data_IF_554469558052
#
_entry.id   IF_554469558052
#
_cell.length_a   1.000
_cell.length_b   1.000
_cell.length_c   1.000
_cell.angle_alpha   90.00
_cell.angle_beta   90.00
_cell.angle_gamma   90.00
#
_symmetry.space_group_name_H-M   'P 1'
#
loop_
_entity.id
_entity.type
_entity.pdbx_description
1 polymer ?
#
# COMPACT_ATOMS: atom_id res chain seq x y z
N UNK A 1 -19.74 85.87 1.86
CA UNK A 1 -19.35 84.35 1.22
C UNK A 1 -20.43 83.31 1.69
N UNK A 2 -20.76 82.67 0.78
CA UNK A 2 -21.84 81.72 0.93
C UNK A 2 -21.33 79.90 1.61
N UNK A 3 -21.70 79.73 2.36
CA UNK A 3 -21.50 78.57 2.36
C UNK A 3 -21.98 77.26 1.42
N UNK A 4 -21.33 76.26 0.81
CA UNK A 4 -21.49 75.32 -0.03
C UNK A 4 -21.77 74.30 0.82
N UNK A 5 -22.91 73.66 0.51
CA UNK A 5 -23.82 73.28 1.28
C UNK A 5 -23.13 71.57 1.22
N UNK A 6 -22.15 70.76 1.76
CA UNK A 6 -21.59 69.46 1.67
C UNK A 6 -23.21 68.26 1.80
N UNK A 7 -23.96 68.24 0.64
CA UNK A 7 -24.75 66.91 0.90
C UNK A 7 -24.29 65.59 1.69
N UNK A 8 -24.32 65.11 2.24
CA UNK A 8 -24.07 64.03 2.77
C UNK A 8 -25.01 62.91 2.37
N UNK A 9 -24.51 62.15 1.56
CA UNK A 9 -25.51 60.78 0.80
C UNK A 9 -25.47 59.28 1.48
N UNK A 10 -26.24 59.31 1.74
CA UNK A 10 -25.88 58.26 2.58
C UNK A 10 -26.54 56.72 1.64
N UNK A 11 -26.65 55.93 2.05
CA UNK A 11 -26.76 54.59 1.17
C UNK A 11 -28.40 54.68 1.54
N UNK A 12 -28.68 53.71 -0.13
CA UNK A 12 -30.05 53.77 -0.02
C UNK A 12 -30.39 51.79 0.67
N UNK A 13 -31.46 51.48 1.06
CA UNK A 13 -32.11 50.47 1.33
C UNK A 13 -31.78 49.83 0.30
N UNK A 14 -32.12 49.85 -0.79
CA UNK A 14 -32.21 48.92 -1.91
C UNK A 14 -30.14 48.80 -2.18
N UNK A 15 -29.47 49.46 -2.30
CA UNK A 15 -28.08 49.50 -2.37
C UNK A 15 -27.44 48.77 -1.26
N UNK A 16 -28.15 48.73 -0.19
CA UNK A 16 -27.63 47.64 1.20
C UNK A 16 -28.16 46.17 1.05
N UNK A 17 -29.42 46.20 0.38
CA UNK A 17 -30.22 44.61 -0.36
C UNK A 17 -29.42 44.37 -1.60
N UNK A 18 -28.76 44.69 -2.57
CA UNK A 18 -28.37 44.61 -3.64
C UNK A 18 -26.50 43.69 -3.10
N UNK A 19 -25.92 45.20 -2.32
CA UNK A 19 -24.46 44.63 -1.40
C UNK A 19 -24.51 43.48 -1.02
N UNK A 20 -26.28 42.79 -0.41
CA UNK A 20 -25.87 41.68 0.39
C UNK A 20 -25.95 40.74 0.10
N UNK A 21 -26.98 40.75 -1.47
CA UNK A 21 -27.08 39.79 -2.61
C UNK A 21 -26.30 39.30 -3.00
N UNK A 22 -25.23 40.34 -3.94
CA UNK A 22 -23.71 40.33 -4.42
C UNK A 22 -22.61 39.18 -3.42
N UNK A 23 -22.56 39.94 -2.35
CA UNK A 23 -21.74 39.14 -1.12
C UNK A 23 -22.18 37.81 -0.91
N UNK A 24 -23.45 37.47 -0.59
CA UNK A 24 -23.91 36.53 -0.22
C UNK A 24 -22.93 35.17 -1.62
N UNK A 25 -23.54 35.66 -2.88
CA UNK A 25 -23.07 35.00 -3.75
C UNK A 25 -21.36 34.96 -3.98
N UNK A 26 -20.61 35.81 -3.04
CA UNK A 26 -19.38 35.34 -3.57
C UNK A 26 -18.40 34.37 -2.33
N UNK A 27 -19.38 34.98 -1.30
CA UNK A 27 -19.25 33.64 0.05
C UNK A 27 -19.64 32.56 -0.69
N UNK A 28 -20.80 31.71 -1.31
CA UNK A 28 -21.09 30.81 -1.56
C UNK A 28 -20.22 29.72 -2.88
N UNK A 29 -19.25 31.17 -4.17
CA UNK A 29 -18.80 31.19 -4.90
C UNK A 29 -17.03 30.39 -3.79
N UNK A 30 -16.93 30.89 -3.51
CA UNK A 30 -15.88 30.78 -2.57
C UNK A 30 -15.75 29.59 -1.48
N UNK A 31 -16.92 29.16 -0.71
CA UNK A 31 -17.13 28.06 -0.38
C UNK A 31 -17.01 26.95 -1.03
N UNK A 32 -17.53 26.78 -2.57
CA UNK A 32 -17.66 25.73 -3.25
C UNK A 32 -16.07 25.37 -4.33
N UNK A 33 -15.47 26.64 -4.62
CA UNK A 33 -13.90 26.64 -4.82
C UNK A 33 -13.02 25.66 -3.69
N UNK A 34 -13.23 26.27 -2.45
CA UNK A 34 -12.69 25.43 -1.11
C UNK A 34 -13.12 23.80 -1.04
N UNK A 35 -14.28 23.57 -1.13
CA UNK A 35 -14.83 22.43 -0.89
C UNK A 35 -14.67 21.57 -2.40
N UNK A 36 -14.21 22.44 -3.28
CA UNK A 36 -13.71 21.69 -4.59
C UNK A 36 -12.43 21.09 -4.36
N UNK A 37 -11.59 22.03 -4.07
CA UNK A 37 -10.00 21.97 -3.56
C UNK A 37 -9.61 20.86 -2.29
N UNK A 38 -10.70 20.61 -1.13
CA UNK A 38 -10.49 19.54 -0.68
C UNK A 38 -10.70 18.15 -1.35
N UNK A 39 -11.89 18.19 -1.43
CA UNK A 39 -12.37 16.85 -2.46
C UNK A 39 -11.45 16.31 -3.41
N UNK A 40 -10.68 17.19 -3.84
CA UNK A 40 -9.97 17.36 -5.24
C UNK A 40 -8.51 16.46 -4.67
N UNK A 41 -8.14 17.41 -3.57
CA UNK A 41 -6.98 16.83 -2.39
C UNK A 41 -7.13 15.11 -1.97
N UNK A 42 -8.28 15.48 -1.64
CA UNK A 42 -9.09 14.13 -1.16
C UNK A 42 -8.87 12.79 -1.95
N UNK A 43 -9.24 12.89 -3.44
CA UNK A 43 -9.00 11.93 -4.41
C UNK A 43 -7.56 11.49 -4.74
N UNK A 44 -7.03 12.83 -4.70
CA UNK A 44 -5.34 12.25 -5.45
C UNK A 44 -4.71 12.20 -4.01
N UNK A 45 -4.67 12.22 -2.97
CA UNK A 45 -4.07 11.38 -2.29
C UNK A 45 -4.76 9.77 -1.60
N UNK A 46 -5.65 9.62 -2.11
CA UNK A 46 -6.42 8.22 -2.06
C UNK A 46 -5.60 7.68 -3.40
N UNK A 47 -5.51 8.31 -4.40
CA UNK A 47 -4.86 7.13 -5.63
C UNK A 47 -3.56 7.29 -5.69
N UNK A 48 -3.13 8.40 -4.92
CA UNK A 48 -1.29 8.47 -4.85
C UNK A 48 -0.44 7.17 -3.99
N UNK A 49 -1.55 6.52 -2.66
CA UNK A 49 -1.64 6.22 -1.82
C UNK A 49 -1.96 4.53 -2.18
N UNK A 50 -2.70 4.31 -3.34
CA UNK A 50 -2.94 2.98 -3.75
C UNK A 50 -1.97 3.30 -4.68
N UNK A 51 -1.11 3.94 -5.73
CA UNK A 51 0.01 4.04 -6.73
C UNK A 51 1.09 3.26 -5.48
N UNK A 52 1.20 4.53 -4.74
CA UNK A 52 2.58 3.94 -4.14
C UNK A 52 2.54 2.36 -3.25
N UNK A 53 1.72 2.02 -2.60
CA UNK A 53 1.55 0.80 -2.10
C UNK A 53 1.62 -0.20 -3.64
N UNK A 54 0.74 -0.48 -4.50
CA UNK A 54 1.66 -1.22 -5.73
C UNK A 54 2.85 -1.12 -5.80
N UNK A 55 3.84 -0.02 -5.97
CA UNK A 55 5.00 0.35 -6.20
C UNK A 55 5.71 -0.84 -5.44
N UNK A 56 5.18 -0.39 -3.98
CA UNK A 56 6.28 -1.11 -2.49
C UNK A 56 6.17 -2.17 -2.49
N UNK A 57 5.05 -3.18 -2.69
CA UNK A 57 4.54 -4.52 -3.04
C UNK A 57 5.00 -5.24 -4.28
N UNK A 58 4.95 -4.71 -5.74
CA UNK A 58 6.11 -4.91 -6.39
C UNK A 58 7.32 -4.94 -6.57
N UNK A 59 7.96 -4.16 -5.70
CA UNK A 59 9.57 -3.89 -5.23
C UNK A 59 9.99 -5.13 -4.09
N UNK A 60 8.95 -5.05 -3.13
CA UNK A 60 8.82 -6.38 -2.35
C UNK A 60 9.26 -7.71 -2.72
N UNK A 61 8.24 -8.16 -4.07
CA UNK A 61 8.04 -9.41 -4.63
C UNK A 61 9.45 -9.28 -5.47
N UNK A 62 9.88 -8.13 -6.18
CA UNK A 62 11.12 -8.30 -6.92
C UNK A 62 12.23 -8.20 -6.00
N UNK A 63 12.68 -8.12 -5.15
CA UNK A 63 13.70 -8.01 -4.22
C UNK A 63 13.50 -9.20 -3.14
N UNK A 64 12.70 -9.95 -3.15
CA UNK A 64 12.60 -11.13 -2.88
C UNK A 64 12.56 -11.82 -3.57
N UNK A 65 11.89 -12.17 -4.78
CA UNK A 65 12.26 -13.10 -5.91
C UNK A 65 14.06 -13.08 -6.42
N UNK A 66 14.01 -11.89 -6.63
CA UNK A 66 15.69 -11.84 -6.97
C UNK A 66 16.69 -12.02 -6.09
N UNK A 67 16.71 -11.99 -5.12
CA UNK A 67 17.31 -12.56 -3.94
C UNK A 67 17.26 -13.86 -3.17
N UNK A 68 16.28 -14.75 -3.81
CA UNK A 68 16.24 -15.51 -3.48
C UNK A 68 17.16 -16.65 -3.50
N UNK A 69 17.37 -17.76 -2.11
CA UNK A 69 18.31 -18.47 -1.78
C UNK A 69 18.03 -19.60 -1.70
N UNK A 70 18.71 -20.66 -3.11
CA UNK A 70 18.26 -22.35 -2.49
C UNK A 70 19.27 -23.09 -2.21
N UNK A 71 19.95 -23.72 -1.38
CA UNK A 71 21.25 -24.66 -0.98
C UNK A 71 20.28 -25.83 -1.55
N UNK A 72 20.90 -26.79 -2.44
CA UNK A 72 20.73 -28.16 -2.93
C UNK A 72 21.01 -29.12 -1.90
N UNK A 73 21.88 -29.05 -0.84
CA UNK A 73 22.62 -29.81 -0.43
C UNK A 73 22.26 -29.93 1.04
N UNK A 74 20.69 -29.14 1.21
CA UNK A 74 19.96 -28.81 2.47
C UNK A 74 18.54 -29.03 1.70
N UNK A 75 18.17 -29.79 0.75
CA UNK A 75 17.26 -30.56 -0.25
C UNK A 75 16.73 -31.78 -0.06
N UNK A 76 15.55 -32.78 0.17
CA UNK A 76 15.35 -33.95 0.43
C UNK A 76 16.00 -34.47 -0.61
N UNK A 77 16.34 -36.08 -0.37
CA UNK A 77 16.65 -36.80 0.68
C UNK A 77 17.77 -36.37 2.25
N UNK A 78 18.74 -35.56 1.65
CA UNK A 78 19.71 -35.07 3.14
C UNK A 78 19.15 -34.44 3.87
N UNK A 79 18.07 -33.92 3.88
CA UNK A 79 17.89 -33.27 5.00
C UNK A 79 16.21 -33.29 5.45
N UNK A 80 16.03 -33.83 6.57
CA UNK A 80 14.39 -34.23 6.84
C UNK A 80 13.16 -32.77 6.40
N UNK A 81 14.08 -31.94 6.61
CA UNK A 81 13.54 -30.59 6.41
C UNK A 81 13.70 -29.93 5.64
N UNK A 82 12.77 -29.08 4.50
CA UNK A 82 12.75 -28.43 3.64
C UNK A 82 13.34 -27.24 3.54
N UNK A 83 14.06 -27.15 4.56
CA UNK A 83 14.66 -25.62 4.80
C UNK A 83 14.58 -24.37 3.91
N UNK A 84 14.87 -24.84 3.18
CA UNK A 84 15.61 -23.81 1.92
C UNK A 84 14.84 -23.82 0.54
N UNK A 85 13.61 -24.97 0.50
CA UNK A 85 12.68 -24.91 -0.68
C UNK A 85 12.28 -23.86 -0.94
N UNK A 86 12.34 -23.98 -2.42
CA UNK A 86 11.63 -23.16 -2.67
C UNK A 86 10.08 -23.92 -3.27
N UNK A 87 8.86 -23.33 -2.73
CA UNK A 87 7.70 -23.67 -2.71
C UNK A 87 6.47 -22.69 -3.39
N UNK A 88 6.02 -23.49 -4.19
CA UNK A 88 5.20 -22.80 -5.31
C UNK A 88 4.03 -23.46 -5.81
N UNK A 89 2.66 -23.58 -5.26
CA UNK A 89 1.54 -23.63 -5.27
C UNK A 89 0.99 -23.08 -5.71
N UNK A 90 0.01 -23.66 -7.15
CA UNK A 90 -0.84 -23.42 -7.80
C UNK A 90 -2.08 -23.94 -8.24
N UNK A 91 -2.60 -25.14 -6.94
CA UNK A 91 -3.27 -26.19 -6.88
C UNK A 91 -4.62 -25.24 -6.80
N UNK A 92 -4.40 -24.72 -5.68
CA UNK A 92 -5.84 -23.75 -5.24
C UNK A 92 -6.45 -22.99 -5.75
N UNK A 93 -7.83 -21.55 -5.23
CA UNK A 93 -7.82 -21.00 -6.34
C UNK A 93 -6.94 -19.62 -6.74
N UNK A 94 -6.00 -19.56 -5.90
CA UNK A 94 -4.82 -18.53 -6.09
C UNK A 94 -3.53 -19.37 -5.58
N UNK A 95 -2.27 -18.46 -6.22
CA UNK A 95 -1.37 -19.01 -6.07
C UNK A 95 -0.63 -18.72 -4.51
N UNK A 96 0.60 -19.73 -4.14
CA UNK A 96 1.17 -19.85 -3.03
C UNK A 96 2.65 -19.58 -3.00
N UNK A 97 3.63 -18.61 -2.26
CA UNK A 97 4.46 -19.05 -2.76
C UNK A 97 5.30 -18.43 -1.83
N UNK A 98 6.28 -19.28 -1.00
CA UNK A 98 7.20 -19.70 -0.02
C UNK A 98 8.58 -20.13 -0.51
N UNK A 99 9.48 -19.32 -0.15
CA UNK A 99 10.97 -19.31 -0.42
C UNK A 99 11.84 -18.56 0.83
N UNK A 100 13.33 -19.20 0.74
CA UNK A 100 14.28 -18.54 1.34
C UNK A 100 14.56 -17.35 0.54
N UNK A 101 14.88 -16.28 1.40
CA UNK A 101 15.94 -14.97 0.77
C UNK A 101 16.74 -14.41 1.38
N UNK A 102 17.78 -13.41 0.35
CA UNK A 102 18.47 -12.89 1.33
C UNK A 102 18.34 -11.38 1.35
N UNK A 103 17.32 -10.83 2.23
CA UNK A 103 16.30 -9.58 1.58
C UNK A 103 17.37 -8.30 2.19
N UNK A 104 16.89 -7.24 1.17
CA UNK A 104 18.32 -6.06 1.14
C UNK A 104 17.57 -5.51 2.64
N UNK A 105 18.47 -4.45 3.24
CA UNK A 105 18.18 -3.38 4.25
C UNK A 105 17.10 -2.68 4.03
N UNK A 106 16.75 -2.69 2.42
CA UNK A 106 15.32 -1.87 2.65
C UNK A 106 14.11 -2.00 2.63
N UNK A 107 14.16 -3.34 2.81
CA UNK A 107 12.73 -4.31 2.54
C UNK A 107 12.42 -3.94 3.48
N UNK A 108 10.27 -3.94 3.56
CA UNK A 108 9.70 -3.64 4.28
C UNK A 108 9.95 -5.07 5.92
N UNK A 109 10.01 -4.14 6.96
CA UNK A 109 9.86 -4.88 8.11
C UNK A 109 11.48 -5.30 8.43
N UNK A 110 12.44 -4.41 8.00
CA UNK A 110 13.79 -4.93 8.18
C UNK A 110 14.30 -4.76 9.87
N UNK A 111 13.20 -3.78 10.87
CA UNK A 111 13.79 -3.12 11.70
C UNK A 111 13.56 -4.14 12.93
N UNK A 112 12.47 -5.45 12.30
CA UNK A 112 11.99 -6.26 13.41
C UNK A 112 12.82 -7.54 13.48
N UNK A 113 14.14 -7.59 12.63
CA UNK A 113 14.74 -9.12 12.86
C UNK A 113 16.46 -8.45 12.99
N UNK A 114 16.83 -7.54 12.95
CA UNK A 114 17.96 -6.71 13.62
C UNK A 114 19.02 -7.29 12.57
N UNK A 115 20.16 -8.13 12.76
CA UNK A 115 21.03 -8.27 11.68
C UNK A 115 20.73 -9.66 10.56
N UNK A 116 19.23 -10.37 11.12
CA UNK A 116 19.04 -11.18 10.42
C UNK A 116 18.31 -11.05 9.10
N UNK A 117 19.12 -11.14 8.25
CA UNK A 117 18.91 -10.86 6.63
C UNK A 117 18.15 -12.01 5.80
N UNK A 118 18.60 -13.06 6.31
CA UNK A 118 18.48 -14.25 5.47
C UNK A 118 16.68 -14.91 6.50
N UNK A 119 16.17 -14.28 5.67
CA UNK A 119 14.53 -14.63 5.69
C UNK A 119 14.09 -15.58 4.95
N UNK A 120 12.81 -16.72 5.49
CA UNK A 120 11.88 -17.72 4.51
C UNK A 120 10.66 -16.10 4.43
N UNK A 121 10.50 -16.16 3.74
CA UNK A 121 9.00 -15.10 2.94
C UNK A 121 8.04 -16.04 2.00
N UNK A 122 7.09 -15.86 2.56
CA UNK A 122 5.73 -16.36 2.20
C UNK A 122 4.67 -15.65 1.47
N UNK A 123 4.27 -15.39 0.16
CA UNK A 123 3.02 -14.43 -0.43
C UNK A 123 2.07 -15.66 -0.12
N UNK A 124 0.76 -14.98 0.20
CA UNK A 124 -0.59 -15.97 -0.31
C UNK A 124 -1.17 -14.77 0.06
N UNK A 125 -2.67 -15.24 -0.76
CA UNK A 125 -3.90 -14.42 -1.00
C UNK A 125 -4.78 -14.80 0.87
N UNK A 126 -5.11 -13.75 1.29
CA UNK A 126 -6.04 -13.96 2.27
C UNK A 126 -7.44 -13.11 2.65
N UNK A 127 -8.40 -13.95 2.43
CA UNK A 127 -9.05 -13.07 2.77
C UNK A 127 -9.80 -12.06 4.08
N UNK A 128 -10.07 -10.94 3.39
CA UNK A 128 -9.94 -10.15 5.00
C UNK A 128 -11.87 -10.13 5.65
N UNK A 129 -11.72 -9.56 6.47
CA UNK A 129 -13.38 -9.48 7.19
C UNK A 129 -14.69 -9.24 6.01
N UNK A 130 -14.12 -8.23 5.83
CA UNK A 130 -15.05 -7.64 4.57
C UNK A 130 -15.43 -8.57 3.43
N UNK A 131 -14.73 -9.91 3.16
CA UNK A 131 -14.77 -10.68 1.89
C UNK A 131 -13.78 -10.22 0.77
N UNK A 132 -12.89 -9.12 0.87
CA UNK A 132 -11.98 -8.49 -0.36
C UNK A 132 -10.69 -9.71 0.02
N UNK A 133 -10.19 -9.58 -1.15
CA UNK A 133 -8.68 -10.66 -1.21
C UNK A 133 -7.74 -10.06 -0.89
N UNK A 134 -6.80 -10.23 -0.22
CA UNK A 134 -5.42 -9.58 0.24
C UNK A 134 -4.46 -10.20 -0.17
N UNK A 135 -3.33 -9.74 -1.35
CA UNK A 135 -1.76 -10.11 -0.68
C UNK A 135 -1.42 -9.81 0.64
N UNK A 136 -0.56 -10.69 1.36
CA UNK A 136 -0.19 -11.14 2.28
C UNK A 136 1.16 -11.42 2.11
N UNK A 137 2.41 -10.98 2.51
CA UNK A 137 3.79 -10.93 2.83
C UNK A 137 3.65 -11.88 4.59
N UNK A 138 4.10 -12.70 4.61
CA UNK A 138 4.84 -13.41 6.17
C UNK A 138 6.30 -13.13 6.00
N UNK A 139 6.87 -13.04 7.25
CA UNK A 139 8.56 -13.23 7.06
C UNK A 139 8.67 -13.28 8.47
N UNK A 140 9.71 -14.32 8.46
CA UNK A 140 10.53 -14.94 9.60
C UNK A 140 12.06 -15.08 9.44
N UNK A 141 12.64 -14.87 10.52
CA UNK A 141 14.26 -15.41 10.28
C UNK A 141 14.18 -16.68 10.03
N UNK A 142 15.08 -17.15 9.06
CA UNK A 142 15.27 -18.86 8.97
C UNK A 142 15.63 -19.90 9.80
N UNK A 143 16.29 -19.34 11.11
CA UNK A 143 16.39 -20.15 12.19
C UNK A 143 15.11 -20.28 12.88
N UNK A 144 14.61 -19.04 13.17
CA UNK A 144 13.08 -18.93 14.23
C UNK A 144 11.92 -19.09 13.54
N UNK A 145 11.89 -19.21 12.55
CA UNK A 145 10.75 -20.32 11.20
C UNK A 145 10.54 -21.55 11.24
N UNK A 146 11.78 -21.53 11.97
CA UNK A 146 11.79 -23.51 11.57
C UNK A 146 11.12 -23.71 12.96
N UNK A 147 10.87 -22.96 14.33
CA UNK A 147 10.47 -23.48 15.10
C UNK A 147 9.12 -23.04 15.30
N UNK A 148 7.95 -23.99 15.95
CA UNK A 148 6.65 -23.83 15.56
C UNK A 148 5.93 -22.82 16.24
N UNK A 149 6.77 -22.55 17.43
CA UNK A 149 6.11 -21.34 18.39
C UNK A 149 6.50 -19.83 17.55
N UNK A 150 6.70 -20.07 16.51
CA UNK A 150 7.27 -18.47 15.99
C UNK A 150 6.24 -18.13 15.54
N UNK A 151 5.36 -16.82 15.66
CA UNK A 151 4.51 -15.95 14.94
C UNK A 151 5.29 -15.19 13.61
N UNK A 152 5.28 -15.32 12.72
CA UNK A 152 5.90 -14.23 11.70
C UNK A 152 5.08 -13.23 11.26
N UNK A 153 5.89 -12.55 11.01
CA UNK A 153 5.19 -10.86 11.14
C UNK A 153 4.52 -10.90 9.54
N UNK A 154 3.71 -10.32 9.03
CA UNK A 154 2.67 -10.25 8.84
C UNK A 154 2.61 -9.07 8.12
N UNK A 155 2.59 -8.94 6.68
CA UNK A 155 2.31 -7.58 6.13
C UNK A 155 1.32 -7.35 4.74
N UNK A 156 0.28 -6.31 4.80
CA UNK A 156 -0.28 -6.66 3.70
C UNK A 156 0.16 -5.93 2.66
N UNK A 157 0.33 -6.65 1.56
CA UNK A 157 0.85 -5.45 0.38
C UNK A 157 0.04 -5.11 -0.73
N UNK A 158 -0.98 -5.86 -0.58
CA UNK A 158 -2.09 -5.11 -1.83
C UNK A 158 -3.27 -5.81 -0.99
N UNK A 159 -4.50 -4.64 -1.51
CA UNK A 159 -5.70 -4.93 -1.45
C UNK A 159 -6.77 -5.43 -2.47
N UNK A 160 -7.46 -5.89 -2.39
CA UNK A 160 -8.50 -6.06 -4.04
C UNK A 160 -7.66 -6.93 -4.80
N UNK A 161 -6.80 -7.85 -4.48
CA UNK A 161 -6.70 -8.61 -5.44
C UNK A 161 -7.46 -9.67 -6.38
N UNK A 162 -7.71 -9.88 -7.43
CA UNK A 162 -8.26 -10.44 -8.31
C UNK A 162 -7.80 -11.68 -9.01
N UNK A 163 -6.31 -11.54 -8.51
CA UNK A 163 -5.48 -12.72 -9.48
C UNK A 163 -3.59 -12.70 -8.84
N UNK A 164 -3.36 -13.97 -8.54
CA UNK A 164 -2.13 -14.16 -8.14
C UNK A 164 -1.75 -15.47 -8.73
N UNK A 165 -1.06 -15.48 -9.73
CA UNK A 165 -0.19 -16.10 -10.01
C UNK A 165 1.19 -16.39 -10.74
N UNK A 166 1.79 -17.37 -11.00
CA UNK A 166 3.48 -17.38 -11.58
C UNK A 166 3.70 -18.15 -12.29
N UNK A 167 4.48 -18.17 -13.17
CA UNK A 167 5.02 -19.38 -13.93
C UNK A 167 6.32 -19.59 -13.99
N UNK A 168 6.96 -20.33 -14.13
CA UNK A 168 8.38 -20.75 -14.51
C UNK A 168 9.00 -20.80 -15.28
N UNK A 169 9.69 -20.10 -15.80
CA UNK A 169 10.70 -20.54 -17.00
C UNK A 169 11.92 -21.72 -17.05
N UNK A 170 12.08 -22.93 -17.77
CA UNK A 170 12.88 -24.23 -17.78
C UNK A 170 12.79 -24.57 -18.90
N UNK A 171 13.73 -25.50 -19.00
CA UNK A 171 14.18 -26.33 -20.39
C UNK A 171 13.14 -27.31 -20.09
N UNK A 172 11.92 -27.64 -20.98
CA UNK A 172 10.84 -29.15 -20.26
C UNK A 172 12.09 -29.84 -20.48
N UNK A 173 11.86 -30.80 -19.41
CA UNK A 173 12.77 -32.17 -19.56
C UNK A 173 12.94 -33.08 -20.20
#
# INVERSE_FOLDING_TARGET
>A
MKPLRKTRVGFTIIEVMIAMGIFSMIIISIYSVWTGILKASKAARSAGDSAQRARVSMRALQDALTTAQMFTANMPPQNPDAYYSFIADMSGDFGSLSFVAHLPATFPGVGRFGDQIVRRVTFTIEPEKDGTLNLVMRQGPMMMAANQDFEPYSLVLAKDVTLFGFEFWGRNP
#
